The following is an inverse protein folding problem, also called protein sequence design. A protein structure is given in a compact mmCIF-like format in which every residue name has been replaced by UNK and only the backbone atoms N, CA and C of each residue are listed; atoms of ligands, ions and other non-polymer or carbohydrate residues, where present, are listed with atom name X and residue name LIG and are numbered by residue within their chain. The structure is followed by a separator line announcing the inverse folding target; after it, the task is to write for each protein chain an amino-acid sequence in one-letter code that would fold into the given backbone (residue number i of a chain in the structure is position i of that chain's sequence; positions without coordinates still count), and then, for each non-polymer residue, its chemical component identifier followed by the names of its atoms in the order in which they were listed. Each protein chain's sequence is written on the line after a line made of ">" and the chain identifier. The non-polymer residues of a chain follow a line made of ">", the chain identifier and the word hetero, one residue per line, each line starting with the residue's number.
data_IF_483535955201
#
_entry.id   IF_483535955201
#
_cell.length_a   1.000
_cell.length_b   1.000
_cell.length_c   1.000
_cell.angle_alpha   90.00
_cell.angle_beta   90.00
_cell.angle_gamma   90.00
#
_symmetry.space_group_name_H-M   'P 1'
#
loop_
_entity.id
_entity.type
_entity.pdbx_description
1 polymer ?
#
# COMPACT_ATOMS: atom_id res chain seq x y z
N UNK A 1 -13.36 -11.24 1.67
CA UNK A 1 -12.71 -9.36 1.63
C UNK A 1 -13.70 -8.12 0.86
N UNK A 2 -14.50 -7.42 1.98
CA UNK A 2 -14.82 -6.28 1.81
C UNK A 2 -14.49 -5.06 1.21
N UNK A 3 -12.88 -4.82 1.53
CA UNK A 3 -12.42 -3.47 1.19
C UNK A 3 -10.95 -3.98 0.67
N UNK A 4 -10.88 -3.11 -0.13
CA UNK A 4 -9.18 -3.14 -1.29
C UNK A 4 -8.61 -1.65 -0.65
N UNK A 5 -7.32 -1.68 0.11
CA UNK A 5 -6.76 -1.03 -0.02
C UNK A 5 -4.89 -0.80 -0.70
N UNK A 6 -4.72 0.27 -1.76
CA UNK A 6 -3.59 0.16 -2.22
C UNK A 6 -3.06 1.52 -1.92
N UNK A 7 -1.61 1.30 -1.74
CA UNK A 7 -1.10 2.64 -1.49
C UNK A 7 0.41 2.36 -1.94
N UNK A 8 1.38 3.32 -2.25
CA UNK A 8 2.13 3.62 -3.30
C UNK A 8 3.52 3.94 -2.07
N UNK A 9 4.53 3.14 -2.69
CA UNK A 9 6.05 3.39 -1.62
C UNK A 9 7.22 3.90 -2.87
N UNK A 10 7.57 4.88 -2.70
CA UNK A 10 8.80 5.17 -3.24
C UNK A 10 10.65 4.49 -3.64
N UNK A 11 10.39 3.41 -2.73
CA UNK A 11 11.33 2.59 -2.90
C UNK A 11 11.44 0.98 -2.40
N UNK A 12 11.78 -0.10 -2.48
CA UNK A 12 11.54 -1.09 -2.18
C UNK A 12 11.70 -1.06 -0.55
N UNK A 13 12.52 -0.58 0.28
CA UNK A 13 12.72 -0.07 1.45
C UNK A 13 11.48 0.52 2.43
N UNK A 14 11.01 1.68 1.42
CA UNK A 14 9.56 2.07 1.73
C UNK A 14 8.36 1.10 1.82
N UNK A 15 8.09 0.42 0.82
CA UNK A 15 7.35 -0.53 0.87
C UNK A 15 7.00 -1.73 1.85
N UNK A 16 8.51 -1.81 2.55
CA UNK A 16 8.61 -3.07 3.59
C UNK A 16 8.11 -2.40 4.88
N UNK A 17 8.57 -1.07 5.04
CA UNK A 17 8.29 -0.31 6.12
C UNK A 17 7.41 -0.24 6.45
N UNK A 18 6.77 0.19 4.82
CA UNK A 18 4.90 0.63 5.39
C UNK A 18 4.19 -0.79 5.50
N UNK A 19 4.65 -2.08 5.14
CA UNK A 19 4.01 -3.51 5.42
C UNK A 19 4.53 -4.10 6.73
N UNK A 20 5.70 -3.78 7.13
CA UNK A 20 6.41 -3.81 8.49
C UNK A 20 4.84 -2.54 9.88
N UNK A 21 4.86 -1.46 9.15
CA UNK A 21 3.80 -1.10 10.36
C UNK A 21 2.51 -1.13 10.04
N UNK A 22 2.24 -1.26 8.78
CA UNK A 22 0.59 -1.83 8.81
C UNK A 22 0.04 -3.36 9.70
N UNK A 23 1.16 -4.40 9.83
CA UNK A 23 1.62 -5.30 10.35
C UNK A 23 1.33 -5.04 11.59
N UNK A 24 2.54 -4.44 12.17
CA UNK A 24 2.82 -3.83 13.92
C UNK A 24 1.05 -3.52 14.39
N UNK A 25 0.49 -2.50 13.35
CA UNK A 25 -0.81 -1.79 14.07
C UNK A 25 -1.27 -2.65 13.81
N UNK A 26 -1.71 -3.69 13.02
CA UNK A 26 -3.06 -4.79 12.92
C UNK A 26 -2.80 -5.63 14.14
N UNK A 27 -1.45 -6.13 14.76
CA UNK A 27 -1.23 -6.82 15.68
C UNK A 27 -1.73 -5.74 16.93
N UNK A 28 -1.43 -4.68 17.06
CA UNK A 28 -2.14 -3.58 17.87
C UNK A 28 -3.26 -3.70 19.07
N UNK A 29 -4.35 -4.06 17.60
CA UNK A 29 -5.53 -4.31 17.80
C UNK A 29 -5.60 -5.82 17.59
N UNK A 30 -5.73 -6.57 18.27
CA UNK A 30 -5.44 -8.23 17.88
C UNK A 30 -6.12 -8.98 16.94
N UNK A 31 -5.86 -8.03 15.59
CA UNK A 31 -6.55 -8.58 13.99
C UNK A 31 -4.63 -8.77 13.41
N UNK A 32 -4.00 -9.76 13.81
CA UNK A 32 -2.75 -10.82 13.09
C UNK A 32 -2.67 -11.09 11.91
N UNK A 33 -2.27 -10.39 11.08
CA UNK A 33 -2.15 -10.87 9.17
C UNK A 33 -2.72 -12.22 8.63
N UNK A 34 -3.45 -12.90 8.05
CA UNK A 34 -3.55 -14.13 7.48
C UNK A 34 -2.64 -14.97 6.87
N UNK A 35 -1.92 -13.82 6.01
CA UNK A 35 -0.78 -13.82 5.30
C UNK A 35 -0.10 -12.56 4.64
N UNK A 36 0.73 -12.46 5.07
CA UNK A 36 2.05 -11.12 3.51
C UNK A 36 2.88 -12.10 2.87
N UNK A 37 2.81 -11.46 1.76
CA UNK A 37 3.45 -11.79 0.14
C UNK A 37 4.30 -10.66 0.21
N UNK A 38 5.33 -11.63 -0.58
CA UNK A 38 6.36 -9.90 -1.11
C UNK A 38 6.92 -9.53 -0.39
N UNK A 39 6.70 -9.23 1.21
CA UNK A 39 7.44 -8.45 1.97
C UNK A 39 9.35 -8.64 1.53
N UNK A 40 9.37 -9.60 1.66
CA UNK A 40 11.24 -9.91 1.06
C UNK A 40 11.91 -8.80 -0.46
N UNK A 41 11.01 -8.75 -0.89
CA UNK A 41 11.45 -7.94 -2.11
C UNK A 41 11.02 -6.67 -2.37
N UNK A 42 9.53 -6.24 -1.69
CA UNK A 42 9.28 -4.62 -1.55
C UNK A 42 8.82 -4.01 -2.39
N UNK A 43 8.92 -4.86 -3.91
CA UNK A 43 8.18 -4.22 -4.93
C UNK A 43 6.61 -4.24 -4.99
N UNK A 44 5.77 -4.99 -4.22
CA UNK A 44 4.50 -5.03 -3.93
C UNK A 44 4.57 -6.78 -3.14
N UNK A 45 3.94 -5.66 -2.21
CA UNK A 45 3.89 -6.59 -0.86
C UNK A 45 2.07 -6.48 -1.01
N UNK A 46 1.26 -8.00 -0.67
CA UNK A 46 0.13 -8.33 0.07
C UNK A 46 0.46 -8.45 1.46
N UNK A 47 -0.63 -7.86 2.09
CA UNK A 47 -1.11 -8.04 3.38
C UNK A 47 -2.65 -8.39 3.64
N UNK A 48 -3.16 -9.27 3.67
CA UNK A 48 -3.90 -9.95 4.33
C UNK A 48 -4.62 -10.28 5.77
N UNK A 49 -5.65 -9.25 5.87
CA UNK A 49 -6.49 -9.12 7.03
C UNK A 49 -7.77 -9.62 7.19
N UNK A 50 -8.26 -10.62 6.27
CA UNK A 50 -9.34 -11.00 5.86
C UNK A 50 -10.13 -10.03 4.94
N UNK A 51 -11.05 -9.44 6.24
CA UNK A 51 -12.07 -8.27 5.65
C UNK A 51 -11.43 -6.88 4.86
N UNK A 52 -10.40 -6.82 4.88
CA UNK A 52 -9.27 -6.07 4.14
C UNK A 52 -8.27 -6.65 3.97
N UNK A 53 -7.94 -6.16 2.89
CA UNK A 53 -6.64 -6.51 1.79
C UNK A 53 -5.99 -5.37 1.60
N UNK A 54 -4.37 -5.58 1.71
CA UNK A 54 -3.76 -4.27 1.48
C UNK A 54 -2.96 -4.18 0.96
N UNK A 55 -2.60 -3.84 -0.32
CA UNK A 55 -1.42 -4.00 -1.38
C UNK A 55 -0.63 -2.77 -1.30
N UNK A 56 0.58 -2.59 -0.96
CA UNK A 56 1.59 -1.58 -1.18
C UNK A 56 2.98 -2.42 -2.09
N UNK A 57 2.87 -1.25 -3.11
CA UNK A 57 3.43 -0.98 -4.24
C UNK A 57 4.03 0.08 -4.68
N UNK A 58 5.19 -0.16 -5.79
CA UNK A 58 5.79 1.50 -6.13
C UNK A 58 5.21 1.72 -7.07
N UNK A 59 4.84 2.93 -7.73
CA UNK A 59 4.14 3.49 -8.52
C UNK A 59 4.28 3.26 -9.49
N UNK A 60 5.31 2.36 -10.37
CA UNK A 60 5.57 1.72 -11.79
C UNK A 60 4.81 0.69 -11.86
N UNK A 61 5.09 -0.15 -10.04
CA UNK A 61 4.48 -1.60 -10.48
C UNK A 61 2.55 -1.67 -10.56
N UNK A 62 2.47 -0.44 -9.72
CA UNK A 62 1.29 -0.12 -10.09
C UNK A 62 0.21 0.47 -10.88
N UNK A 63 0.78 0.92 -11.48
CA UNK A 63 0.67 1.40 -13.34
C UNK A 63 0.39 0.73 -14.03
N UNK A 64 1.48 -0.29 -13.74
CA UNK A 64 1.57 -1.47 -14.93
C UNK A 64 0.48 -2.37 -14.55
N UNK A 65 -0.01 -2.89 -13.07
CA UNK A 65 -0.81 -3.82 -12.81
C UNK A 65 -2.74 -2.94 -12.65
N UNK A 66 -2.33 -1.86 -12.60
CA UNK A 66 -3.80 -0.85 -12.84
C UNK A 66 -5.06 -1.84 -11.63
N UNK A 67 -5.06 -2.58 -10.72
CA UNK A 67 -5.77 -3.00 -9.75
C UNK A 67 -6.92 -2.10 -9.39
N UNK A 68 -7.05 -0.99 -9.43
CA UNK A 68 -7.84 0.09 -9.75
C UNK A 68 -8.84 0.19 -10.34
N UNK A 69 -8.27 -0.28 -12.06
CA UNK A 69 -9.21 -0.37 -12.88
C UNK A 69 -9.97 -1.25 -12.97
N UNK A 70 -9.44 -2.92 -12.37
CA UNK A 70 -10.10 -4.19 -12.51
C UNK A 70 -11.12 -4.19 -11.18
N UNK A 71 -10.91 -3.13 -10.42
CA UNK A 71 -11.72 -3.03 -9.53
C UNK A 71 -12.56 -1.76 -9.44
N UNK A 72 -13.09 -1.28 -10.57
CA UNK A 72 -13.86 -0.40 -10.43
C UNK A 72 -13.80 1.27 -9.71
N UNK A 73 -12.27 1.33 -9.17
CA UNK A 73 -11.75 2.38 -8.95
C UNK A 73 -11.55 3.52 -10.38
N UNK A 74 -11.70 4.37 -10.44
CA UNK A 74 -11.31 5.05 -11.72
C UNK A 74 -10.85 6.67 -10.74
N UNK A 75 -9.62 5.75 -10.24
CA UNK A 75 -8.97 7.34 -9.76
C UNK A 75 -7.74 7.59 -10.25
N UNK A 76 -7.46 8.63 -11.12
CA UNK A 76 -6.47 8.77 -11.62
C UNK A 76 -5.03 9.17 -11.15
N UNK A 77 -3.91 8.24 -11.10
CA UNK A 77 -2.86 7.70 -10.90
C UNK A 77 -2.08 9.31 -10.46
N UNK A 78 -2.10 9.73 -11.25
CA UNK A 78 -1.74 11.00 -11.53
C UNK A 78 -1.99 12.25 -10.08
N UNK A 79 -3.46 12.37 -9.67
CA UNK A 79 -3.70 13.09 -8.96
C UNK A 79 -3.10 12.67 -7.28
N UNK A 80 -2.97 11.27 -7.03
CA UNK A 80 -2.16 10.33 -6.10
C UNK A 80 -0.88 11.17 -5.74
N UNK A 81 -0.37 10.84 -6.78
CA UNK A 81 1.36 11.37 -7.16
C UNK A 81 1.85 12.72 -6.56
N UNK A 82 0.64 13.46 -6.93
CA UNK A 82 0.70 15.28 -6.98
C UNK A 82 0.18 15.33 -5.17
N UNK A 83 -0.94 14.59 -4.61
CA UNK A 83 -1.20 14.55 -3.15
C UNK A 83 0.30 13.87 -2.23
N UNK A 84 1.28 12.94 -2.62
CA UNK A 84 2.41 12.17 -1.95
C UNK A 84 3.22 13.39 -1.92
N UNK A 85 3.32 13.93 -3.20
CA UNK A 85 4.53 15.30 -3.28
C UNK A 85 4.08 16.34 -2.19
N UNK A 86 2.86 16.76 -2.09
CA UNK A 86 2.63 17.71 -1.09
C UNK A 86 2.78 17.22 -0.17
N UNK A 87 1.91 15.81 0.15
CA UNK A 87 2.76 15.94 2.03
C UNK A 87 3.91 15.34 2.28
N UNK A 88 4.70 15.64 1.24
CA UNK A 88 6.73 15.64 1.49
C UNK A 88 6.72 16.75 1.70
N UNK A 89 6.08 17.72 1.23
CA UNK A 89 6.85 18.95 1.50
C UNK A 89 6.24 19.87 2.51
N UNK A 90 5.25 19.04 3.65
CA UNK A 90 4.70 19.93 4.66
C UNK A 90 5.48 19.11 6.28
N UNK A 91 6.79 18.63 6.35
CA UNK A 91 7.39 18.07 7.32
C UNK A 91 8.73 18.60 7.18
N UNK A 92 8.20 19.89 7.35
CA UNK A 92 9.17 21.53 7.18
C UNK A 92 9.24 21.95 8.33
N UNK A 93 8.62 21.79 9.85
CA UNK A 93 8.51 22.71 10.72
C UNK A 93 8.85 22.03 12.23
#
# INVERSE_FOLDING_TARGET
>A
TDFLVIASGTSNRHVRAMAEEVIVAAKTIDNAPLGVEGEREGEWVLVDLGDVVVHLMQPRTREFYGLERMWGLDVPVAAEAAAAAAAAGTRAD
#
